data_IF_019820222578
#
_entry.id   IF_019820222578
#
_cell.length_a   1.000
_cell.length_b   1.000
_cell.length_c   1.000
_cell.angle_alpha   90.00
_cell.angle_beta   90.00
_cell.angle_gamma   90.00
#
_symmetry.space_group_name_H-M   'P 1'
#
loop_
_entity.id
_entity.type
_entity.pdbx_description
1 polymer ?
#
# COMPACT_ATOMS: atom_id res chain seq x y z
N UNK A 1 8.97 21.07 3.48
CA UNK A 1 8.52 19.76 3.66
C UNK A 1 8.15 19.06 2.56
N UNK A 2 8.37 17.76 2.81
CA UNK A 2 8.58 16.90 1.67
C UNK A 2 7.39 15.70 1.86
N UNK A 3 7.55 15.70 0.78
CA UNK A 3 6.47 14.10 0.52
C UNK A 3 7.30 13.04 0.84
N UNK A 4 7.40 12.03 1.61
CA UNK A 4 8.01 10.47 1.42
C UNK A 4 7.61 9.21 1.24
N UNK A 5 7.90 8.84 0.06
CA UNK A 5 7.24 7.25 -0.51
C UNK A 5 7.78 6.66 0.55
N UNK A 6 7.20 5.41 0.96
CA UNK A 6 7.63 4.19 1.47
C UNK A 6 7.19 3.04 0.51
N UNK A 7 8.03 2.47 -0.18
CA UNK A 7 7.88 1.26 -0.41
C UNK A 7 7.85 -0.23 0.38
N UNK A 8 7.15 -1.29 0.40
CA UNK A 8 7.08 -2.27 1.15
C UNK A 8 6.57 -3.29 0.87
N UNK A 9 6.63 -4.80 1.13
CA UNK A 9 6.16 -5.76 0.87
C UNK A 9 4.66 -6.25 1.74
N UNK A 10 3.76 -6.55 1.16
CA UNK A 10 2.66 -7.38 2.41
C UNK A 10 2.04 -8.48 1.71
N UNK A 11 3.07 -9.53 2.30
CA UNK A 11 2.82 -10.96 2.11
C UNK A 11 2.47 -12.16 3.42
N UNK A 12 2.28 -13.04 3.11
CA UNK A 12 1.84 -14.04 4.42
C UNK A 12 0.52 -13.76 5.05
N UNK A 13 0.96 -13.47 6.74
CA UNK A 13 -0.30 -13.10 7.93
C UNK A 13 -0.88 -11.55 7.25
N UNK A 14 0.45 -10.76 7.02
CA UNK A 14 -0.10 -9.75 6.26
C UNK A 14 -1.07 -9.41 5.85
N UNK A 15 -1.22 -10.39 4.11
CA UNK A 15 -2.40 -10.26 2.86
C UNK A 15 -3.84 -10.07 3.93
N UNK A 16 -3.66 -10.52 5.28
CA UNK A 16 -5.28 -10.81 5.90
C UNK A 16 -5.42 -9.69 6.96
N UNK A 17 -4.33 -8.61 6.58
CA UNK A 17 -4.66 -7.07 7.15
C UNK A 17 -5.41 -6.42 6.14
N UNK A 18 -6.66 -5.61 6.79
CA UNK A 18 -7.56 -4.76 5.86
C UNK A 18 -7.03 -3.40 6.09
N UNK A 19 -7.16 -2.52 4.66
CA UNK A 19 -6.79 -1.37 4.70
C UNK A 19 -6.93 -0.61 5.74
N UNK A 20 -7.71 -0.59 6.19
CA UNK A 20 -8.12 -0.03 7.66
C UNK A 20 -7.31 0.11 8.96
N UNK A 21 -6.86 -1.29 9.20
CA UNK A 21 -6.08 -2.01 10.19
C UNK A 21 -4.55 -1.67 9.78
N UNK A 22 -4.31 -1.77 8.20
CA UNK A 22 -3.19 -1.15 7.67
C UNK A 22 -2.31 0.00 7.81
N UNK A 23 -3.83 1.19 7.46
CA UNK A 23 -3.41 2.51 8.21
C UNK A 23 -3.00 2.65 9.47
N UNK A 24 -3.72 1.44 10.39
CA UNK A 24 -3.76 2.00 12.24
C UNK A 24 -2.30 1.79 11.98
N UNK A 25 -1.70 0.63 11.77
CA UNK A 25 -0.36 0.03 11.93
C UNK A 25 0.57 0.80 11.46
N UNK A 26 0.64 1.15 10.23
CA UNK A 26 1.50 2.73 10.08
C UNK A 26 1.30 3.50 10.53
N UNK A 27 -0.13 4.23 11.38
CA UNK A 27 0.44 5.61 12.22
C UNK A 27 0.71 4.95 13.31
N UNK A 28 0.65 3.91 14.01
CA UNK A 28 0.82 3.78 15.32
C UNK A 28 2.48 3.87 14.84
N UNK A 29 3.32 2.85 14.19
CA UNK A 29 4.98 2.40 14.04
C UNK A 29 5.17 3.93 13.86
N UNK A 30 4.65 4.65 12.60
CA UNK A 30 4.99 6.45 12.43
C UNK A 30 5.48 7.32 13.69
N UNK A 31 4.24 6.77 14.52
CA UNK A 31 4.25 7.82 15.96
C UNK A 31 5.49 6.61 16.91
N UNK A 32 5.83 6.10 16.96
CA UNK A 32 6.60 5.06 17.90
C UNK A 32 8.08 5.43 17.31
N UNK A 33 8.27 5.82 15.91
CA UNK A 33 9.63 5.54 15.22
C UNK A 33 10.41 6.96 15.69
N UNK A 34 9.77 7.71 16.05
CA UNK A 34 10.48 9.31 16.76
C UNK A 34 10.38 9.76 15.31
N UNK A 35 10.43 9.47 14.28
CA UNK A 35 10.61 10.34 12.73
C UNK A 35 9.77 11.52 12.78
N UNK A 36 10.36 12.71 12.08
CA UNK A 36 9.93 13.76 12.12
C UNK A 36 8.69 14.14 11.15
N UNK A 37 7.46 13.20 11.23
CA UNK A 37 6.66 13.18 10.73
C UNK A 37 5.18 14.31 10.67
N UNK A 38 4.87 14.71 9.50
CA UNK A 38 4.03 15.83 9.50
C UNK A 38 2.49 15.29 10.11
N UNK A 39 2.50 16.40 11.27
CA UNK A 39 0.89 16.33 11.36
C UNK A 39 -0.29 17.32 11.37
N UNK A 40 -1.36 16.85 10.34
CA UNK A 40 -2.30 17.82 9.92
C UNK A 40 -2.78 18.74 11.01
N UNK A 41 -3.21 20.36 10.40
CA UNK A 41 -3.63 21.05 10.70
C UNK A 41 -5.23 20.78 11.50
N UNK A 42 -5.74 21.34 12.67
CA UNK A 42 -7.13 20.98 12.60
C UNK A 42 -7.71 20.99 14.50
N UNK A 43 -8.63 20.38 14.71
CA UNK A 43 -9.27 19.78 15.80
C UNK A 43 -9.06 18.37 16.22
N UNK A 44 -8.35 17.41 15.41
CA UNK A 44 -7.69 16.30 15.51
C UNK A 44 -6.60 15.98 14.51
N UNK A 45 -5.50 16.57 15.32
CA UNK A 45 -4.14 16.77 14.30
C UNK A 45 -3.97 14.87 14.42
N UNK A 46 -3.72 14.65 13.08
CA UNK A 46 -2.93 13.06 13.04
C UNK A 46 -1.98 13.06 11.52
N UNK A 47 -1.71 12.55 11.63
CA UNK A 47 0.04 11.94 10.26
C UNK A 47 -1.13 11.85 9.51
N UNK A 48 -0.56 12.59 8.43
CA UNK A 48 -0.88 12.57 7.09
C UNK A 48 -0.53 11.17 5.85
N UNK A 49 -1.05 10.48 5.89
CA UNK A 49 -0.85 9.16 5.18
C UNK A 49 -1.61 8.49 3.97
N UNK A 50 -1.06 8.03 2.96
CA UNK A 50 -1.95 7.71 1.80
C UNK A 50 -1.41 6.72 1.36
N UNK A 51 -2.46 6.07 1.31
CA UNK A 51 -1.74 4.30 0.19
C UNK A 51 -2.37 4.39 -1.17
N UNK A 52 -0.74 4.36 -1.97
CA UNK A 52 -1.50 3.96 -3.34
C UNK A 52 -1.83 2.66 -3.61
N UNK A 53 -3.02 2.59 -4.61
CA UNK A 53 -3.22 1.36 -5.73
C UNK A 53 -3.39 0.17 -4.19
N UNK A 54 -4.42 0.38 -2.83
CA UNK A 54 -4.44 -0.56 -1.71
C UNK A 54 -5.17 -1.72 -2.01
N UNK A 55 -4.36 -2.81 -1.65
CA UNK A 55 -4.88 -4.08 -1.90
C UNK A 55 -6.41 -4.51 -1.33
N UNK A 56 -6.91 -5.55 -2.22
CA UNK A 56 -8.26 -6.27 -1.33
C UNK A 56 -7.29 -7.26 -0.02
N UNK A 57 -8.55 -7.49 0.64
CA UNK A 57 -8.26 -8.63 1.75
C UNK A 57 -7.68 -9.84 0.90
N UNK A 58 -6.70 -10.39 1.67
CA UNK A 58 -6.24 -11.56 1.50
C UNK A 58 -5.44 -11.87 0.26
N UNK A 59 -5.22 -10.59 -0.83
CA UNK A 59 -3.68 -10.59 -1.42
C UNK A 59 -2.81 -9.94 -1.24
N UNK A 60 -1.65 -11.20 -1.71
CA UNK A 60 -0.11 -10.18 -1.50
C UNK A 60 0.54 -9.26 -2.75
N UNK A 61 1.64 -8.38 -2.42
CA UNK A 61 2.13 -7.61 -2.87
C UNK A 61 3.65 -7.80 -2.55
N UNK A 62 4.19 -7.57 -3.65
CA UNK A 62 5.88 -7.41 -3.70
C UNK A 62 6.03 -5.50 -3.71
N UNK A 63 4.79 -4.82 -4.00
CA UNK A 63 5.28 -3.68 -5.08
C UNK A 63 4.29 -2.24 -4.15
N UNK A 64 4.07 -2.65 -3.09
CA UNK A 64 3.11 -1.42 -2.19
C UNK A 64 3.94 -0.30 -1.60
N UNK A 65 3.13 1.02 -1.79
CA UNK A 65 3.59 2.09 -1.20
C UNK A 65 2.87 2.95 -0.44
N UNK A 66 3.39 3.87 0.23
CA UNK A 66 2.20 5.03 0.91
C UNK A 66 3.37 5.77 1.40
N UNK A 67 2.58 7.56 1.51
CA UNK A 67 2.63 8.92 1.01
C UNK A 67 2.79 9.00 2.71
N UNK A 68 3.69 9.86 2.98
CA UNK A 68 4.05 10.35 4.35
C UNK A 68 4.45 11.60 4.01
N UNK A 69 3.61 12.47 5.01
CA UNK A 69 4.70 13.80 4.56
C UNK A 69 5.86 14.61 6.14
N UNK A 70 7.01 14.95 5.38
CA UNK A 70 8.04 15.02 6.74
C UNK A 70 7.99 16.63 6.85
N UNK A 71 8.43 17.53 8.06
CA UNK A 71 9.10 18.68 8.01
C UNK A 71 10.14 18.77 7.60
N UNK A 72 10.95 18.09 7.38
CA UNK A 72 12.26 17.78 7.08
C UNK A 72 12.60 18.47 5.39
N UNK A 73 13.61 19.20 4.87
CA UNK A 73 13.55 19.38 3.16
C UNK A 73 13.95 18.29 2.95
N UNK A 74 15.24 17.33 3.70
CA UNK A 74 16.04 16.37 2.87
C UNK A 74 15.75 15.07 4.13
N UNK A 75 15.43 13.79 3.33
CA UNK A 75 15.65 12.47 4.30
C UNK A 75 16.47 11.35 3.97
N UNK A 76 16.96 10.65 5.10
CA UNK A 76 17.94 9.57 5.05
C UNK A 76 17.23 8.69 4.98
N UNK A 77 17.07 7.71 3.55
CA UNK A 77 16.46 6.66 3.76
C UNK A 77 16.86 5.33 4.67
N UNK A 78 18.02 5.39 4.42
CA UNK A 78 18.83 3.99 5.79
C UNK A 78 18.15 4.39 7.13
N UNK A 79 17.86 5.42 7.59
CA UNK A 79 17.64 6.12 8.66
C UNK A 79 16.28 5.75 9.25
N UNK A 80 15.40 6.31 8.28
CA UNK A 80 13.97 5.69 8.10
C UNK A 80 13.31 4.03 8.18
N UNK A 81 14.22 3.12 7.30
CA UNK A 81 14.31 2.06 6.80
C UNK A 81 14.38 1.38 8.49
N UNK A 82 15.54 2.08 9.40
CA UNK A 82 16.13 1.58 10.31
C UNK A 82 15.10 1.53 11.50
N UNK A 83 14.94 2.65 11.59
CA UNK A 83 13.44 3.18 12.65
C UNK A 83 11.92 2.22 12.45
N UNK A 84 11.86 2.02 11.11
CA UNK A 84 10.38 1.55 11.31
C UNK A 84 9.95 0.21 10.92
N UNK A 85 11.45 -0.34 9.82
CA UNK A 85 11.05 -1.76 10.16
C UNK A 85 11.09 -2.58 11.21
N UNK A 86 11.99 -2.41 12.31
CA UNK A 86 11.78 -3.21 13.47
C UNK A 86 10.17 -3.27 14.28
N UNK A 87 9.60 -2.34 13.96
CA UNK A 87 8.22 -1.69 14.31
C UNK A 87 7.37 -2.75 13.64
N UNK A 88 7.70 -2.95 12.45
CA UNK A 88 6.29 -3.62 11.29
C UNK A 88 5.91 -4.68 11.98
N UNK A 89 5.12 -5.48 11.92
CA UNK A 89 4.58 -6.76 12.07
C UNK A 89 4.83 -7.60 11.17
N UNK A 90 4.79 -8.51 11.34
CA UNK A 90 5.67 -10.19 10.45
C UNK A 90 4.74 -9.66 9.10
N UNK A 91 5.17 -9.93 7.85
CA UNK A 91 4.83 -9.89 6.58
C UNK A 91 4.58 -8.80 5.74
N UNK A 92 4.99 -7.73 6.94
CA UNK A 92 5.47 -6.12 6.53
C UNK A 92 6.92 -6.05 6.27
N UNK A 93 7.37 -5.69 5.04
CA UNK A 93 8.80 -5.41 4.93
C UNK A 93 8.96 -4.21 3.70
N UNK A 94 9.90 -3.33 4.33
CA UNK A 94 10.29 -1.62 4.02
C UNK A 94 10.92 -2.32 3.17
N UNK A 95 10.70 -2.12 1.89
CA UNK A 95 12.00 -2.10 0.92
C UNK A 95 12.64 -0.90 0.24
N UNK A 96 11.84 0.06 0.31
CA UNK A 96 12.44 1.61 -0.16
C UNK A 96 11.90 2.32 0.45
N UNK A 97 12.90 3.38 0.98
CA UNK A 97 12.15 5.31 1.03
C UNK A 97 12.91 5.95 0.33
N UNK A 98 12.11 6.82 -0.39
CA UNK A 98 12.56 7.76 -1.33
C UNK A 98 11.58 9.43 -1.27
N UNK A 99 11.88 10.48 -1.77
CA UNK A 99 10.79 11.27 -1.79
C UNK A 99 10.09 10.90 -3.26
N UNK A 100 8.81 11.46 -2.78
CA UNK A 100 7.86 11.24 -3.67
C UNK A 100 7.98 12.13 -5.18
N UNK A 101 8.74 11.95 -5.84
CA UNK A 101 8.53 12.47 -7.53
C UNK A 101 7.11 12.53 -8.11
N UNK A 102 6.77 11.66 -8.31
CA UNK A 102 5.89 11.59 -9.34
C UNK A 102 4.61 11.64 -8.37
N UNK A 103 3.54 11.40 -9.03
CA UNK A 103 2.31 11.73 -8.40
C UNK A 103 1.63 10.06 -8.25
N UNK A 104 1.16 9.71 -7.36
CA UNK A 104 0.11 8.36 -7.13
C UNK A 104 -1.33 8.42 -8.27
N UNK A 105 -1.27 9.20 -8.48
CA UNK A 105 -2.09 9.53 -9.85
C UNK A 105 -1.82 8.99 -11.05
N UNK A 106 -0.28 9.10 -11.28
CA UNK A 106 0.23 8.36 -12.38
C UNK A 106 0.05 7.01 -12.66
N UNK A 107 0.06 6.58 -12.00
CA UNK A 107 -0.55 4.50 -11.44
C UNK A 107 -1.30 4.30 -12.48
N UNK A 108 -1.08 3.82 -14.07
CA UNK A 108 -1.99 3.81 -14.92
C UNK A 108 -2.59 2.34 -14.81
N UNK A 109 -1.74 1.28 -14.86
CA UNK A 109 -1.82 -0.08 -14.58
C UNK A 109 -0.98 -0.81 -13.49
N UNK A 110 -1.65 -2.32 -13.38
CA UNK A 110 -1.54 -3.41 -12.26
C UNK A 110 -1.18 -4.61 -12.95
N UNK A 111 0.02 -5.08 -12.32
CA UNK A 111 0.20 -6.64 -13.05
C UNK A 111 -0.49 -7.78 -11.44
N UNK A 112 -1.23 -8.46 -12.12
CA UNK A 112 -1.37 -9.33 -10.86
C UNK A 112 -1.06 -10.72 -11.59
N UNK A 113 -0.86 -11.61 -10.65
CA UNK A 113 -0.14 -13.06 -10.72
C UNK A 113 -1.10 -14.02 -9.70
N UNK A 114 -2.28 -14.94 -10.78
CA UNK A 114 -3.28 -15.43 -10.07
C UNK A 114 -2.92 -17.05 -10.20
N UNK A 115 -3.00 -17.56 -9.15
CA UNK A 115 -2.85 -19.42 -8.92
C UNK A 115 -4.00 -19.71 -8.49
N UNK A 116 -4.29 -20.58 -9.74
CA UNK A 116 -5.90 -21.03 -9.43
C UNK A 116 -5.68 -23.06 -9.97
N UNK A 117 -6.81 -23.42 -9.83
CA UNK A 117 -6.28 -24.62 -9.77
C UNK A 117 -6.58 -25.57 -11.40
N UNK A 118 -6.28 -26.25 -11.76
CA UNK A 118 -5.61 -26.84 -12.66
C UNK A 118 -6.83 -26.81 -13.44
N UNK A 119 -8.16 -27.69 -13.01
CA UNK A 119 -9.62 -27.60 -13.31
C UNK A 119 -10.28 -26.29 -14.30
N UNK A 120 -9.33 -24.81 -13.69
CA UNK A 120 -9.69 -23.50 -14.20
C UNK A 120 -9.33 -23.75 -15.85
N UNK A 121 -8.34 -24.05 -16.48
CA UNK A 121 -7.44 -23.79 -17.37
C UNK A 121 -8.42 -23.63 -18.62
N UNK A 122 -9.77 -24.58 -18.95
CA UNK A 122 -10.77 -23.96 -19.34
C UNK A 122 -10.93 -22.83 -19.43
N UNK A 123 -11.48 -22.18 -18.72
CA UNK A 123 -12.06 -21.36 -17.93
C UNK A 123 -10.98 -19.56 -18.47
N UNK A 124 -9.74 -19.84 -18.24
CA UNK A 124 -8.74 -18.81 -18.16
C UNK A 124 -8.87 -19.23 -19.91
N UNK A 125 -8.75 -19.96 -20.56
CA UNK A 125 -8.18 -20.18 -21.77
C UNK A 125 -9.22 -18.94 -22.75
N UNK A 126 -10.92 -19.46 -21.87
CA UNK A 126 -11.91 -18.81 -23.10
C UNK A 126 -11.70 -16.97 -22.01
N UNK A 127 -10.91 -16.70 -20.84
CA UNK A 127 -11.21 -15.53 -20.41
C UNK A 127 -10.04 -14.56 -21.43
N UNK A 128 -8.74 -15.38 -21.94
CA UNK A 128 -7.47 -14.55 -22.41
C UNK A 128 -7.75 -14.59 -24.24
N UNK A 129 -8.95 -15.59 -24.44
CA UNK A 129 -9.07 -15.54 -25.85
C UNK A 129 -10.53 -14.41 -26.49
N UNK A 130 -11.05 -14.04 -25.48
CA UNK A 130 -11.72 -12.91 -25.19
C UNK A 130 -11.94 -11.09 -25.55
N UNK A 131 -11.94 -10.50 -26.40
CA UNK A 131 -11.98 -9.30 -26.63
C UNK A 131 -11.97 -8.45 -25.62
N UNK A 132 -13.32 -8.73 -24.65
CA UNK A 132 -13.96 -8.00 -23.56
C UNK A 132 -14.38 -8.89 -22.88
N UNK A 133 -13.83 -8.58 -21.33
CA UNK A 133 -14.65 -8.99 -20.01
C UNK A 133 -15.50 -8.18 -19.49
N UNK A 134 -16.70 -8.42 -19.80
CA UNK A 134 -18.26 -7.75 -18.85
C UNK A 134 -18.25 -7.71 -17.33
N UNK A 135 -18.22 -7.40 -16.54
CA UNK A 135 -17.75 -7.33 -14.95
C UNK A 135 -19.22 -6.39 -14.24
N UNK A 136 -20.13 -6.99 -13.81
CA UNK A 136 -21.30 -5.93 -13.22
C UNK A 136 -20.70 -6.13 -11.68
N UNK A 137 -20.67 -4.70 -11.70
CA UNK A 137 -20.21 -4.61 -9.79
C UNK A 137 -21.23 -4.01 -9.01
N UNK A 138 -21.99 -5.08 -8.00
CA UNK A 138 -22.91 -5.09 -7.18
C UNK A 138 -22.09 -3.89 -6.34
N UNK A 139 -22.89 -2.45 -6.19
CA UNK A 139 -22.61 -1.40 -5.31
C UNK A 139 -23.93 -1.40 -3.75
N UNK A 140 -22.90 -0.99 -2.89
CA UNK A 140 -24.43 -0.88 -1.69
C UNK A 140 -25.60 -0.29 -1.98
N UNK A 141 -25.74 0.57 -3.20
CA UNK A 141 -26.95 1.19 -3.13
C UNK A 141 -27.58 0.95 -4.62
N UNK A 142 -27.52 -0.30 -5.01
CA UNK A 142 -28.17 -0.87 -5.81
C UNK A 142 -28.13 -0.01 -7.27
N UNK A 143 -27.98 -0.87 -8.18
CA UNK A 143 -27.71 -0.46 -9.20
C UNK A 143 -27.24 1.13 -9.87
#
# INVERSE_FOLDING_TARGET
MTTVRIFFEKCGEAAYISLLDLQRVFHRMLKMSSLPVYYTQGFNPHIYLSFSCPLSLGQESLCESCEVKTEQESIEPQRWIDALQPLMPRGIVITKIAPAVEKVGEIETAAYEITMPASSAIALDAYNNAEHAEVTKKTKRGQ
#
